data_IF_929699133656
#
_entry.id   IF_929699133656
#
_cell.length_a   1.000
_cell.length_b   1.000
_cell.length_c   1.000
_cell.angle_alpha   90.00
_cell.angle_beta   90.00
_cell.angle_gamma   90.00
#
_symmetry.space_group_name_H-M   'P 1'
#
loop_
_entity.id
_entity.type
_entity.pdbx_description
1 polymer ?
#
# COMPACT_ATOMS: atom_id res chain seq x y z
N UNK A 1 8.13 -20.41 -7.02
CA UNK A 1 7.42 -19.37 -6.31
C UNK A 1 7.62 -18.14 -7.28
N UNK A 2 7.16 -18.42 -8.63
CA UNK A 2 6.94 -16.59 -9.81
C UNK A 2 6.90 -15.35 -8.33
N UNK A 3 7.41 -14.99 -7.67
CA UNK A 3 7.17 -13.84 -7.05
C UNK A 3 6.33 -12.71 -7.78
N UNK A 4 5.41 -12.25 -7.26
CA UNK A 4 4.32 -11.04 -8.09
C UNK A 4 4.93 -10.15 -7.88
N UNK A 5 4.98 -9.54 -9.23
CA UNK A 5 5.80 -8.72 -9.72
C UNK A 5 5.73 -7.12 -9.09
N UNK A 6 5.98 -6.17 -8.92
CA UNK A 6 5.50 -4.74 -8.22
C UNK A 6 4.47 -4.71 -9.31
N UNK A 7 4.93 -4.80 -10.90
CA UNK A 7 3.41 -4.41 -11.76
C UNK A 7 2.33 -4.96 -11.48
N UNK A 8 2.42 -6.25 -11.26
CA UNK A 8 1.27 -7.47 -11.03
C UNK A 8 0.50 -6.36 -9.68
N UNK A 9 1.30 -6.02 -8.71
CA UNK A 9 0.49 -5.53 -7.45
C UNK A 9 0.10 -4.14 -7.73
N UNK A 10 0.79 -3.30 -8.48
CA UNK A 10 -0.10 -2.40 -9.07
C UNK A 10 -0.80 -2.28 -10.18
N UNK A 11 -0.91 -3.19 -10.89
CA UNK A 11 -2.56 -3.99 -11.63
C UNK A 11 -3.60 -3.98 -10.94
N UNK A 12 -3.59 -5.16 -10.25
CA UNK A 12 -4.30 -5.38 -9.46
C UNK A 12 -4.79 -4.30 -8.53
N UNK A 13 -3.88 -3.36 -7.57
CA UNK A 13 -4.86 -2.76 -6.90
C UNK A 13 -5.22 -1.16 -7.36
N UNK A 14 -4.95 -0.92 -8.34
CA UNK A 14 -5.43 -0.04 -9.41
C UNK A 14 -7.22 -0.40 -10.34
N UNK A 15 -7.04 -1.49 -10.28
CA UNK A 15 -8.37 -2.19 -11.37
C UNK A 15 -9.89 -1.44 -10.58
N UNK A 16 -10.79 -0.82 -11.03
CA UNK A 16 -12.21 -0.40 -11.06
C UNK A 16 -12.64 -1.84 -10.54
N UNK A 17 -12.84 -2.84 -10.97
CA UNK A 17 -13.76 -3.77 -10.91
C UNK A 17 -12.92 -5.12 -10.05
N UNK A 18 -12.01 -5.13 -9.67
CA UNK A 18 -11.50 -6.36 -9.20
C UNK A 18 -12.21 -6.20 -7.46
N UNK A 19 -12.54 -7.58 -7.35
CA UNK A 19 -13.15 -8.10 -6.03
C UNK A 19 -11.91 -7.08 -4.84
N UNK A 20 -12.31 -6.71 -4.01
CA UNK A 20 -11.63 -6.24 -2.71
C UNK A 20 -10.88 -7.61 -1.99
N UNK A 21 -11.40 -8.58 -2.07
CA UNK A 21 -10.62 -9.73 -1.63
C UNK A 21 -9.37 -9.99 -1.99
N UNK A 22 -9.24 -9.70 -3.47
CA UNK A 22 -7.96 -10.13 -4.46
C UNK A 22 -7.12 -8.56 -3.83
N UNK A 23 -7.49 -7.43 -4.21
CA UNK A 23 -6.89 -6.16 -3.79
C UNK A 23 -5.86 -6.68 -2.24
N UNK A 24 -6.68 -7.15 -1.40
CA UNK A 24 -6.31 -7.50 0.23
C UNK A 24 -5.16 -8.52 -0.51
N UNK A 25 -5.46 -9.29 -0.98
CA UNK A 25 -4.58 -10.46 -1.30
C UNK A 25 -3.23 -9.44 -1.90
N UNK A 26 -3.23 -8.79 -2.61
CA UNK A 26 -2.20 -8.28 -3.21
C UNK A 26 -1.36 -6.89 -2.52
N UNK A 27 -2.11 -6.84 -1.62
CA UNK A 27 -1.62 -5.32 -0.62
C UNK A 27 -1.26 -6.32 0.47
N UNK A 28 -1.68 -7.31 1.09
CA UNK A 28 -0.43 -7.81 1.70
C UNK A 28 0.72 -8.67 1.65
N UNK A 29 0.45 -9.23 0.42
CA UNK A 29 1.85 -9.71 -0.63
C UNK A 29 2.67 -8.43 -0.64
N UNK A 30 2.29 -7.09 -0.77
CA UNK A 30 3.43 -6.31 -1.10
C UNK A 30 3.88 -5.22 0.48
N UNK A 31 2.24 -5.47 1.27
CA UNK A 31 3.12 -5.02 2.60
C UNK A 31 3.93 -6.28 2.91
N UNK A 32 4.28 -7.98 2.43
CA UNK A 32 4.97 -8.48 3.47
C UNK A 32 6.73 -8.16 3.22
N UNK A 33 6.73 -7.98 1.20
CA UNK A 33 7.68 -8.29 0.89
C UNK A 33 8.07 -6.22 0.76
N UNK A 34 7.24 -5.61 1.22
CA UNK A 34 7.96 -3.79 1.32
C UNK A 34 10.02 -3.37 1.43
N UNK A 35 10.26 -4.42 2.14
CA UNK A 35 11.31 -3.96 3.00
C UNK A 35 12.63 -4.06 1.67
N UNK A 36 11.98 -5.18 0.32
CA UNK A 36 12.65 -4.88 -0.73
C UNK A 36 12.42 -3.76 -1.93
N UNK A 37 11.29 -2.97 -1.40
CA UNK A 37 11.47 -2.03 -2.34
C UNK A 37 11.92 -0.37 -1.52
N UNK A 38 12.01 -0.41 -0.59
CA UNK A 38 12.22 0.48 0.13
C UNK A 38 13.63 0.88 0.62
N UNK A 39 14.63 0.45 -0.02
CA UNK A 39 15.97 0.35 0.10
C UNK A 39 16.50 0.59 -1.33
N UNK A 40 17.48 1.62 -1.53
CA UNK A 40 18.41 2.40 -2.17
C UNK A 40 17.48 3.13 -3.36
N UNK A 41 18.16 2.89 -4.91
CA UNK A 41 17.54 3.46 -5.55
C UNK A 41 15.92 3.15 -6.33
N UNK A 42 15.94 2.36 -5.86
CA UNK A 42 14.56 1.56 -6.66
C UNK A 42 13.25 2.47 -5.25
N UNK A 43 13.77 2.88 -4.35
CA UNK A 43 12.33 3.47 -3.51
C UNK A 43 12.03 4.63 -4.13
N UNK A 44 12.09 5.72 -4.70
CA UNK A 44 11.62 6.85 -5.06
C UNK A 44 10.63 6.33 -6.20
N UNK A 45 10.42 5.55 -7.82
CA UNK A 45 9.67 5.29 -8.20
C UNK A 45 8.60 4.36 -7.86
N UNK A 46 9.44 3.52 -7.33
CA UNK A 46 8.47 2.51 -6.10
C UNK A 46 7.43 3.24 -6.02
N UNK A 47 7.74 4.13 -4.95
CA UNK A 47 6.65 5.35 -4.02
C UNK A 47 6.08 6.11 -4.67
N UNK A 48 6.18 6.73 -5.99
CA UNK A 48 5.41 7.64 -7.00
C UNK A 48 4.56 6.89 -7.87
N UNK A 49 4.70 5.44 -8.01
CA UNK A 49 3.37 4.88 -8.49
C UNK A 49 2.62 4.59 -7.43
N UNK A 50 2.81 3.50 -6.76
CA UNK A 50 2.10 2.83 -5.12
C UNK A 50 1.25 4.06 -4.66
N UNK A 51 1.88 5.39 -4.38
CA UNK A 51 1.36 6.41 -3.89
C UNK A 51 -0.17 6.91 -4.45
N UNK A 52 -0.28 7.35 -5.29
CA UNK A 52 -1.71 7.57 -5.89
C UNK A 52 -2.40 6.81 -5.75
N UNK A 53 -1.99 5.39 -5.75
CA UNK A 53 -2.93 4.10 -5.26
C UNK A 53 -3.61 4.09 -4.20
N UNK A 54 -2.39 4.00 -3.36
CA UNK A 54 -2.57 4.16 -1.65
C UNK A 54 -4.09 5.32 -1.46
N UNK A 55 -3.95 6.64 -1.81
CA UNK A 55 -4.16 7.06 -1.55
C UNK A 55 -6.01 7.50 -2.15
N UNK A 56 -6.04 6.95 -3.35
CA UNK A 56 -6.96 6.45 -4.25
C UNK A 56 -8.14 5.28 -2.97
N UNK A 57 -7.65 4.30 -2.79
CA UNK A 57 -8.27 3.42 -2.02
C UNK A 57 -8.66 4.21 0.25
N UNK A 58 -7.96 4.77 0.33
CA UNK A 58 -7.62 5.38 1.68
C UNK A 58 -8.84 6.72 1.22
N UNK A 59 -9.07 7.39 0.60
CA UNK A 59 -10.41 8.39 0.30
C UNK A 59 -11.57 7.72 0.01
N UNK A 60 -12.02 6.09 -0.30
CA UNK A 60 -12.93 5.80 0.14
C UNK A 60 -13.37 5.71 1.70
N UNK A 61 -15.15 5.70 1.68
CA UNK A 61 -15.39 5.51 3.12
C UNK A 61 -14.67 4.93 3.70
N UNK A 62 -14.97 5.59 5.23
CA UNK A 62 -14.35 4.41 6.07
C UNK A 62 -15.45 3.94 6.96
N UNK A 63 -15.64 2.31 7.15
CA UNK A 63 -16.06 1.17 7.32
C UNK A 63 -15.85 0.72 8.88
N UNK A 64 -16.23 0.97 10.08
CA UNK A 64 -16.02 0.31 11.54
C UNK A 64 -16.64 -0.98 11.58
N UNK A 65 -16.63 -1.96 10.39
CA UNK A 65 -17.10 -2.82 10.78
C UNK A 65 -15.60 -4.27 10.54
N UNK A 66 -14.95 -4.51 11.40
CA UNK A 66 -13.59 -5.38 11.29
C UNK A 66 -13.87 -6.47 10.78
N UNK A 67 -14.76 -7.32 10.44
CA UNK A 67 -15.02 -7.72 9.61
C UNK A 67 -14.45 -7.74 8.23
N UNK A 68 -15.35 -6.93 7.55
CA UNK A 68 -14.84 -5.68 6.15
C UNK A 68 -13.94 -6.40 5.21
N UNK A 69 -13.73 -6.76 4.01
CA UNK A 69 -12.73 -6.62 3.32
C UNK A 69 -12.26 -5.61 2.82
N UNK A 70 -13.36 -4.24 3.13
CA UNK A 70 -12.86 -3.33 2.97
C UNK A 70 -12.40 -2.36 3.73
N UNK A 71 -12.58 -2.59 5.08
CA UNK A 71 -11.68 -2.01 6.13
C UNK A 71 -10.60 -3.07 6.73
N UNK A 72 -10.27 -4.05 5.58
CA UNK A 72 -9.32 -4.57 6.36
C UNK A 72 -8.02 -4.57 4.90
N UNK A 73 -8.81 -3.83 4.20
CA UNK A 73 -7.64 -2.98 3.05
C UNK A 73 -7.14 -2.25 3.49
N UNK A 74 -7.84 -1.45 4.09
CA UNK A 74 -7.99 -0.08 4.33
C UNK A 74 -6.68 0.07 5.53
N UNK A 75 -6.54 -0.91 6.73
CA UNK A 75 -5.73 -1.14 7.77
C UNK A 75 -4.22 -2.03 7.21
N UNK A 76 -4.62 -2.10 6.14
CA UNK A 76 -3.06 -2.99 5.28
C UNK A 76 -2.56 -1.81 4.62
N UNK A 77 -2.94 -1.17 3.95
CA UNK A 77 -2.75 -0.28 3.33
C UNK A 77 -1.78 0.85 4.46
N UNK A 78 -2.65 1.15 5.62
CA UNK A 78 -2.08 2.21 6.90
C UNK A 78 -0.99 1.29 7.75
N UNK A 79 -0.60 0.02 7.24
CA UNK A 79 0.16 -0.91 8.08
C UNK A 79 1.73 -0.37 6.99
N UNK A 80 1.40 -0.51 5.55
CA UNK A 80 2.71 -0.12 4.80
C UNK A 80 3.11 1.03 5.01
N UNK A 81 1.92 2.00 5.37
CA UNK A 81 2.26 3.62 4.87
C UNK A 81 3.32 3.98 6.04
N UNK A 82 2.93 3.12 7.17
CA UNK A 82 3.61 3.67 8.99
C UNK A 82 5.04 2.50 8.41
N UNK A 83 5.15 1.70 7.78
CA UNK A 83 6.64 1.08 7.33
C UNK A 83 7.19 1.99 6.17
N UNK A 84 6.93 2.92 5.99
CA UNK A 84 7.58 3.22 4.83
C UNK A 84 8.55 4.57 5.68
N UNK A 85 9.96 4.20 4.83
CA UNK A 85 10.90 5.04 5.38
C UNK A 85 10.68 6.87 5.11
N UNK A 86 10.63 7.04 6.42
CA UNK A 86 10.07 8.63 6.13
C UNK A 86 11.53 9.76 6.79
N UNK A 87 11.81 10.61 5.87
CA UNK A 87 12.59 11.80 6.41
C UNK A 87 12.19 12.10 7.80
N UNK A 88 13.02 11.89 8.91
CA UNK A 88 12.72 13.02 10.22
C UNK A 88 11.84 14.66 9.67
N UNK A 89 11.26 14.50 10.50
CA UNK A 89 10.38 15.64 10.23
C UNK A 89 11.57 16.41 11.32
N UNK A 90 11.52 17.35 10.51
CA UNK A 90 12.57 18.98 10.73
C UNK A 90 12.59 19.15 12.10
N UNK A 91 12.93 19.04 12.87
CA UNK A 91 12.48 19.54 14.89
C UNK A 91 11.91 20.64 14.38
N UNK A 92 10.64 20.91 15.43
CA UNK A 92 9.66 22.33 15.10
C UNK A 92 10.62 23.17 15.83
N UNK A 93 11.19 24.29 15.14
CA UNK A 93 11.56 25.80 15.61
C UNK A 93 10.67 26.08 16.48
N UNK A 94 11.11 25.75 17.54
CA UNK A 94 10.37 26.56 19.22
C UNK A 94 11.22 27.72 18.93
#
# INVERSE_FOLDING_TARGET
MSGTTIDDVVKRLSAADIDVRLKLEAATTLRDSLDHYTTGPIYPPFLKRLMPIFMGILRGPCTFQSNSPEQKLRNCILEVLHRLPTQPSPPRAV
#
